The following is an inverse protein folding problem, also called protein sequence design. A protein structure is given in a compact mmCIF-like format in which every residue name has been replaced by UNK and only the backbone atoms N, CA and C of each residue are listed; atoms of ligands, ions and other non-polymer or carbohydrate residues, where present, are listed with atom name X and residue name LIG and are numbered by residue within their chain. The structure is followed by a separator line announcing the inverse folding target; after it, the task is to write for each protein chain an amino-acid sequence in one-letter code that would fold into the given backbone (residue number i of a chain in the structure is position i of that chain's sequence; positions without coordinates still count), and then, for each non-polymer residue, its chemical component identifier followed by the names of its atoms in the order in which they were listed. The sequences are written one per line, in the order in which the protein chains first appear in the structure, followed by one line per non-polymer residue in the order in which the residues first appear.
data_IF_469404386104
#
_entry.id   IF_469404386104
#
_cell.length_a   1.000
_cell.length_b   1.000
_cell.length_c   1.000
_cell.angle_alpha   90.00
_cell.angle_beta   90.00
_cell.angle_gamma   90.00
#
_symmetry.space_group_name_H-M   'P 1'
#
loop_
_entity.id
_entity.type
_entity.pdbx_description
1 polymer ?
#
# COMPACT_ATOMS: atom_id res chain seq x y z
N UNK A 1 16.66 -39.60 12.28
CA UNK A 1 15.96 -38.70 12.00
C UNK A 1 16.32 -38.51 10.55
N UNK A 2 15.51 -38.60 9.37
CA UNK A 2 15.87 -38.76 8.35
C UNK A 2 15.92 -37.62 7.78
N UNK A 3 17.01 -36.95 6.73
CA UNK A 3 17.40 -35.58 6.54
C UNK A 3 16.14 -34.86 6.14
N UNK A 4 15.47 -35.44 5.00
CA UNK A 4 14.28 -35.07 4.62
C UNK A 4 13.64 -34.57 5.75
N UNK A 5 13.15 -35.61 7.18
CA UNK A 5 12.34 -34.71 8.08
C UNK A 5 12.88 -33.68 8.67
N UNK A 6 13.74 -33.27 8.82
CA UNK A 6 15.18 -32.75 9.65
C UNK A 6 14.40 -31.33 8.49
N UNK A 7 14.64 -31.46 7.21
CA UNK A 7 14.09 -30.44 6.33
C UNK A 7 13.05 -29.64 6.57
N UNK A 8 11.71 -30.83 6.22
CA UNK A 8 10.36 -30.14 6.40
C UNK A 8 9.75 -29.83 7.87
N UNK A 9 10.65 -30.38 9.10
CA UNK A 9 10.58 -29.85 10.30
C UNK A 9 11.08 -28.28 10.69
N UNK A 10 11.97 -27.86 10.18
CA UNK A 10 12.71 -26.48 9.76
C UNK A 10 11.91 -25.74 8.93
N UNK A 11 11.28 -26.23 7.47
CA UNK A 11 9.93 -25.15 7.09
C UNK A 11 8.80 -24.67 7.98
N UNK A 12 8.58 -25.80 8.60
CA UNK A 12 7.38 -25.98 9.90
C UNK A 12 7.40 -24.81 10.48
N UNK A 13 8.26 -24.96 11.00
CA UNK A 13 8.80 -23.91 12.16
C UNK A 13 9.46 -22.67 11.74
N UNK A 14 9.65 -22.72 10.51
CA UNK A 14 10.03 -20.89 9.78
C UNK A 14 8.72 -19.94 9.79
N UNK A 15 7.48 -20.90 8.98
CA UNK A 15 6.49 -20.65 8.92
C UNK A 15 5.26 -20.48 10.21
N UNK A 16 5.40 -21.76 11.29
CA UNK A 16 4.70 -21.05 12.46
C UNK A 16 5.34 -19.84 13.21
N UNK A 17 6.73 -19.52 13.15
CA UNK A 17 7.41 -18.46 14.07
C UNK A 17 7.31 -17.13 12.75
N UNK A 18 6.46 -17.29 11.60
CA UNK A 18 6.53 -15.94 10.64
C UNK A 18 6.28 -14.95 12.04
N UNK A 19 4.91 -15.21 12.23
CA UNK A 19 4.12 -13.68 12.84
C UNK A 19 5.04 -13.15 13.76
N UNK A 20 5.73 -13.76 14.08
CA UNK A 20 6.96 -13.09 15.57
C UNK A 20 7.80 -12.17 14.59
N UNK A 21 8.47 -12.61 13.38
CA UNK A 21 8.95 -11.95 12.45
C UNK A 21 8.58 -10.21 12.03
N UNK A 22 7.48 -10.90 11.80
CA UNK A 22 6.46 -9.87 11.28
C UNK A 22 6.46 -8.67 12.78
N UNK A 23 6.51 -8.98 13.81
CA UNK A 23 6.26 -8.57 15.00
C UNK A 23 7.61 -7.38 14.77
N UNK A 24 8.37 -8.47 15.29
CA UNK A 24 10.04 -7.84 15.27
C UNK A 24 10.25 -6.36 14.22
N UNK A 25 9.75 -6.57 12.90
CA UNK A 25 10.06 -6.09 11.67
C UNK A 25 8.90 -4.27 12.48
N UNK A 26 7.53 -4.42 12.90
CA UNK A 26 6.56 -3.74 13.50
C UNK A 26 7.40 -3.12 14.28
N UNK A 27 7.66 -3.47 15.63
CA UNK A 27 7.86 -3.24 16.67
C UNK A 27 9.61 -1.99 16.24
N UNK A 28 10.38 -3.06 15.62
CA UNK A 28 11.50 -1.97 15.35
C UNK A 28 10.97 -0.57 14.81
N UNK A 29 10.13 -0.68 13.84
CA UNK A 29 9.83 0.61 12.98
C UNK A 29 8.86 1.72 13.84
N UNK A 30 7.87 1.21 14.69
CA UNK A 30 7.27 1.89 16.03
C UNK A 30 8.06 2.62 16.71
N UNK A 31 8.96 1.77 17.41
CA UNK A 31 9.82 1.98 18.17
C UNK A 31 10.80 3.76 17.25
N UNK A 32 11.45 3.50 16.29
CA UNK A 32 11.96 4.64 15.55
C UNK A 32 13.46 4.02 15.61
N UNK A 33 13.54 2.92 15.48
CA UNK A 33 15.17 2.58 15.64
C UNK A 33 15.75 2.38 14.37
N UNK A 34 15.38 2.63 13.08
CA UNK A 34 15.88 2.90 12.09
C UNK A 34 16.20 3.88 11.87
N UNK A 35 15.56 4.63 12.35
CA UNK A 35 15.87 6.43 12.03
C UNK A 35 16.87 6.97 13.12
N UNK A 36 16.37 6.56 14.18
CA UNK A 36 17.97 6.73 15.16
C UNK A 36 19.32 6.65 14.58
N UNK A 37 19.30 5.42 14.37
CA UNK A 37 20.31 4.36 13.44
C UNK A 37 20.69 5.49 11.64
N UNK A 38 19.65 6.03 11.32
CA UNK A 38 20.23 6.66 9.87
C UNK A 38 20.52 8.52 10.71
N UNK A 39 20.04 8.74 11.80
CA UNK A 39 20.98 10.20 11.95
C UNK A 39 22.27 10.24 12.60
N UNK A 40 22.59 8.93 13.13
CA UNK A 40 23.67 8.83 13.56
C UNK A 40 25.06 8.94 12.63
N UNK A 41 25.84 9.81 13.36
CA UNK A 41 27.44 9.66 12.55
C UNK A 41 28.15 8.07 12.03
N UNK A 42 27.89 7.54 12.98
CA UNK A 42 28.57 6.07 13.43
C UNK A 42 27.87 4.79 14.14
N UNK A 43 27.40 3.54 13.56
CA UNK A 43 27.07 2.63 14.10
C UNK A 43 26.85 3.00 16.10
N UNK A 44 25.72 2.35 16.83
CA UNK A 44 25.59 2.97 17.93
C UNK A 44 25.18 1.38 18.87
N UNK A 45 25.81 1.48 19.71
CA UNK A 45 25.65 0.32 20.85
C UNK A 45 23.95 -0.02 21.11
N UNK A 46 23.70 -0.95 21.70
CA UNK A 46 22.41 -1.16 22.21
C UNK A 46 21.99 -0.47 23.45
N UNK A 47 22.62 -0.26 24.26
CA UNK A 47 22.72 0.82 25.39
C UNK A 47 22.35 1.89 24.71
N UNK A 48 23.07 2.86 23.87
CA UNK A 48 23.02 4.27 23.35
C UNK A 48 21.35 4.63 22.86
N UNK A 49 20.93 3.35 22.17
CA UNK A 49 19.83 3.11 21.14
C UNK A 49 18.96 3.33 22.20
N UNK A 50 18.82 2.03 23.46
CA UNK A 50 18.03 2.09 24.31
C UNK A 50 17.51 3.49 25.30
N UNK A 51 18.72 4.28 25.41
CA UNK A 51 18.63 5.22 25.86
C UNK A 51 17.74 6.74 24.96
N UNK A 52 18.12 6.73 23.99
CA UNK A 52 17.37 7.55 23.06
C UNK A 52 16.20 6.75 23.05
N UNK A 53 15.90 5.90 22.76
CA UNK A 53 14.22 5.10 22.33
C UNK A 53 13.50 5.29 23.86
N UNK A 54 13.80 5.73 25.01
CA UNK A 54 13.57 5.59 25.97
C UNK A 54 12.85 3.89 26.11
N UNK A 55 13.52 2.82 26.16
CA UNK A 55 13.49 1.52 26.34
C UNK A 55 14.36 0.90 26.96
N UNK A 56 14.05 -0.39 27.46
CA UNK A 56 14.63 -1.35 28.58
C UNK A 56 15.75 -1.83 27.26
N UNK A 57 16.74 -1.69 28.06
CA UNK A 57 18.33 -2.44 27.82
C UNK A 57 18.35 -3.77 27.22
N UNK A 58 17.87 -4.53 28.14
CA UNK A 58 17.63 -6.38 27.59
C UNK A 58 16.68 -6.11 26.32
N UNK A 59 15.46 -5.64 26.02
CA UNK A 59 14.82 -5.74 25.43
C UNK A 59 15.14 -4.76 24.18
N UNK A 60 15.97 -3.69 24.08
CA UNK A 60 16.68 -3.49 22.90
C UNK A 60 17.69 -3.91 22.29
N UNK A 61 18.37 -4.46 23.09
CA UNK A 61 19.38 -5.52 22.60
C UNK A 61 18.69 -6.61 21.58
N UNK A 62 17.49 -7.43 22.63
CA UNK A 62 17.05 -8.18 21.55
C UNK A 62 16.81 -8.30 20.45
N UNK A 63 15.37 -7.01 20.28
CA UNK A 63 15.51 -7.01 19.17
C UNK A 63 16.14 -6.57 18.44
N UNK A 64 17.18 -5.70 18.50
CA UNK A 64 18.24 -5.24 17.60
C UNK A 64 19.34 -6.51 16.56
N UNK A 65 19.63 -7.37 17.86
CA UNK A 65 20.03 -8.66 17.60
C UNK A 65 19.31 -9.49 16.47
N UNK A 66 17.96 -9.79 17.03
CA UNK A 66 17.19 -10.30 16.02
C UNK A 66 16.64 -9.18 14.56
N UNK A 67 16.81 -7.78 14.36
CA UNK A 67 17.05 -7.41 13.19
C UNK A 67 18.25 -7.64 12.37
N UNK A 68 19.29 -8.06 12.92
CA UNK A 68 20.57 -8.14 12.05
C UNK A 68 20.64 -9.70 11.91
N UNK A 69 19.90 -10.59 12.00
CA UNK A 69 19.42 -12.50 11.92
C UNK A 69 18.46 -12.00 10.83
N UNK A 70 17.91 -11.15 10.77
CA UNK A 70 16.73 -10.85 9.92
C UNK A 70 17.35 -10.08 8.61
N UNK A 71 18.58 -9.48 8.80
CA UNK A 71 19.67 -8.64 8.05
C UNK A 71 18.41 -7.32 7.43
N UNK A 72 18.19 -6.84 8.44
CA UNK A 72 17.12 -5.52 8.44
C UNK A 72 18.66 -4.50 8.59
N UNK A 73 19.41 -4.75 9.72
CA UNK A 73 20.32 -4.30 10.60
C UNK A 73 21.80 -5.24 10.22
N UNK A 74 22.89 -3.97 10.37
CA UNK A 74 24.38 -4.58 10.00
C UNK A 74 25.05 -4.69 11.71
N UNK A 75 26.19 -5.48 12.00
CA UNK A 75 26.79 -6.11 13.53
C UNK A 75 28.07 -5.31 13.31
N UNK A 76 28.94 -4.15 13.39
CA UNK A 76 30.60 -4.37 14.32
C UNK A 76 30.70 -4.28 15.52
N UNK A 77 31.63 -5.66 15.18
CA UNK A 77 32.04 -5.96 17.01
C UNK A 77 33.52 -5.63 17.02
N UNK A 78 34.36 -5.06 15.77
CA UNK A 78 36.14 -4.62 15.93
C UNK A 78 36.05 -3.94 17.61
N UNK A 79 35.33 -3.28 17.46
CA UNK A 79 35.30 -2.30 19.02
C UNK A 79 35.50 -2.35 20.24
N UNK A 80 35.37 -4.10 20.37
CA UNK A 80 35.07 -4.51 21.75
C UNK A 80 34.12 -4.17 22.46
N UNK A 81 32.95 -3.91 21.50
CA UNK A 81 31.32 -3.74 21.61
C UNK A 81 30.80 -4.30 20.50
N UNK A 82 29.59 -4.81 20.76
CA UNK A 82 28.44 -5.16 19.17
C UNK A 82 27.89 -3.18 18.93
N UNK A 83 28.01 -2.90 17.53
CA UNK A 83 27.88 -1.53 17.17
C UNK A 83 27.07 -1.92 16.14
N UNK A 84 25.20 -1.22 15.75
CA UNK A 84 24.47 -1.81 15.39
C UNK A 84 24.25 -0.57 14.01
N UNK A 85 24.24 -1.05 12.97
CA UNK A 85 23.51 0.05 11.89
C UNK A 85 22.89 -0.40 10.89
N UNK A 86 22.16 0.53 10.07
CA UNK A 86 21.30 0.59 8.55
C UNK A 86 21.64 -0.35 7.55
N UNK A 87 21.25 -1.33 7.28
CA UNK A 87 21.57 -2.07 6.22
C UNK A 87 21.36 -1.04 4.84
N UNK A 88 21.19 -1.51 3.87
CA UNK A 88 20.75 -0.35 2.49
C UNK A 88 19.22 -0.76 2.52
N UNK A 89 18.98 -1.70 2.61
CA UNK A 89 17.18 -2.26 2.72
C UNK A 89 16.76 -1.53 3.66
N UNK A 90 16.94 -1.45 5.25
CA UNK A 90 15.94 -0.54 6.18
C UNK A 90 16.76 1.08 5.98
N UNK A 91 18.15 1.26 5.25
CA UNK A 91 17.79 2.86 4.86
C UNK A 91 17.05 3.31 4.23
N UNK A 92 17.11 2.39 3.08
CA UNK A 92 16.23 3.10 1.77
C UNK A 92 14.61 3.13 2.23
N UNK A 93 13.80 2.07 3.12
CA UNK A 93 12.64 1.11 2.92
C UNK A 93 12.01 1.64 4.23
N UNK A 94 12.64 1.76 5.41
CA UNK A 94 11.99 1.71 6.56
C UNK A 94 13.08 3.16 7.44
N UNK A 95 13.06 4.17 6.64
CA UNK A 95 13.68 5.00 7.85
C UNK A 95 12.78 6.51 7.14
N UNK A 96 12.24 7.16 7.99
CA UNK A 96 11.14 8.03 7.74
C UNK A 96 11.56 8.80 6.53
N UNK A 97 12.97 9.30 6.40
CA UNK A 97 13.52 10.22 5.95
C UNK A 97 13.70 10.03 4.23
N UNK A 98 13.20 9.11 4.20
CA UNK A 98 13.69 8.14 2.18
C UNK A 98 12.77 8.66 1.87
N UNK A 99 12.47 8.92 0.27
CA UNK A 99 11.43 9.06 -0.34
C UNK A 99 10.84 7.86 -0.94
N UNK A 100 11.59 6.61 -0.68
CA UNK A 100 10.88 5.02 -0.70
C UNK A 100 10.34 4.83 0.77
N UNK A 101 10.33 5.29 1.95
CA UNK A 101 9.81 5.14 3.07
C UNK A 101 8.77 4.00 2.95
N UNK A 102 8.84 3.04 3.31
CA UNK A 102 7.33 1.84 3.50
C UNK A 102 6.49 1.83 4.93
N UNK A 103 6.82 2.80 5.81
CA UNK A 103 6.76 2.76 7.27
C UNK A 103 5.25 3.13 7.67
N UNK A 104 4.68 4.03 6.78
CA UNK A 104 3.18 3.78 7.02
C UNK A 104 2.29 2.41 6.77
N UNK A 105 2.77 2.04 5.75
CA UNK A 105 2.49 1.14 5.47
C UNK A 105 2.41 -0.03 6.20
N UNK A 106 3.70 -0.43 7.14
CA UNK A 106 3.81 -1.35 8.26
C UNK A 106 3.12 -0.99 9.37
N UNK A 107 2.95 0.48 9.50
CA UNK A 107 2.09 0.37 10.21
C UNK A 107 0.76 0.39 10.66
N UNK A 108 0.17 0.30 9.50
CA UNK A 108 -1.21 0.09 8.70
C UNK A 108 -1.56 -1.51 8.87
N UNK A 109 -0.25 -1.94 8.87
CA UNK A 109 0.06 -3.94 8.29
C UNK A 109 -0.15 -3.90 10.12
N UNK A 110 0.58 -3.32 11.02
CA UNK A 110 0.69 -3.84 12.50
C UNK A 110 -0.86 -3.84 13.18
N UNK A 111 -1.10 -2.38 12.71
CA UNK A 111 -2.32 -2.05 13.55
C UNK A 111 -3.87 -2.51 12.64
N UNK A 112 -3.80 -2.80 11.79
CA UNK A 112 -5.49 -3.10 10.95
C UNK A 112 -5.04 -4.86 10.19
N UNK A 113 -4.09 -4.59 9.30
CA UNK A 113 -4.05 -5.99 9.00
C UNK A 113 -3.83 -7.46 9.69
N UNK A 114 -3.12 -7.25 10.60
CA UNK A 114 -2.62 -8.30 11.48
C UNK A 114 -3.55 -8.63 12.65
N UNK A 115 -4.40 -7.80 13.30
CA UNK A 115 -5.71 -7.78 13.94
C UNK A 115 -6.57 -8.31 12.90
N UNK A 116 -7.13 -8.23 11.75
CA UNK A 116 -8.33 -8.94 11.13
C UNK A 116 -7.31 -10.46 10.69
N UNK A 117 -5.94 -10.47 10.48
CA UNK A 117 -5.45 -11.97 9.98
C UNK A 117 -5.75 -12.86 11.02
N UNK A 118 -5.93 -12.05 12.63
CA UNK A 118 -5.95 -12.95 13.64
C UNK A 118 -7.06 -14.15 13.80
N UNK A 119 -8.12 -13.87 12.79
CA UNK A 119 -9.56 -14.30 12.72
C UNK A 119 -9.18 -14.90 11.15
N UNK A 120 -8.53 -14.90 10.38
CA UNK A 120 -8.78 -15.81 9.37
C UNK A 120 -9.02 -17.32 8.97
N UNK A 121 -8.90 -18.02 9.94
CA UNK A 121 -10.18 -18.87 10.22
C UNK A 121 -11.74 -18.87 10.30
N UNK A 122 -11.74 -17.82 10.88
CA UNK A 122 -13.49 -17.29 10.56
C UNK A 122 -13.86 -16.68 9.44
N UNK A 123 -13.32 -15.90 8.60
CA UNK A 123 -12.94 -15.20 7.15
C UNK A 123 -13.33 -16.32 6.36
N UNK A 124 -12.47 -17.79 6.40
CA UNK A 124 -12.55 -18.75 5.59
C UNK A 124 -13.97 -19.71 5.64
N UNK A 125 -14.14 -19.87 6.92
CA UNK A 125 -16.02 -20.25 7.23
C UNK A 125 -16.96 -19.54 6.93
N UNK A 126 -16.67 -18.02 6.77
CA UNK A 126 -17.98 -16.96 6.79
C UNK A 126 -18.03 -16.69 5.21
N UNK A 127 -16.90 -16.69 4.31
CA UNK A 127 -16.62 -16.13 3.31
C UNK A 127 -16.46 -14.44 3.51
N UNK A 128 -16.59 -14.04 4.05
CA UNK A 128 -16.73 -12.59 4.28
C UNK A 128 -15.48 -11.74 5.56
N UNK A 129 -15.30 -10.59 5.21
CA UNK A 129 -14.31 -9.82 6.23
C UNK A 129 -14.52 -9.63 7.63
N UNK A 130 -13.58 -9.45 8.38
CA UNK A 130 -12.98 -9.95 9.91
C UNK A 130 -13.33 -8.18 10.98
N UNK A 131 -13.64 -7.40 9.87
CA UNK A 131 -13.61 -6.04 10.52
C UNK A 131 -14.33 -5.40 12.00
N UNK A 132 -15.68 -6.58 12.23
CA UNK A 132 -16.92 -6.30 13.48
C UNK A 132 -15.86 -7.40 14.04
N UNK A 133 -14.94 -8.31 14.02
CA UNK A 133 -14.07 -9.74 15.13
C UNK A 133 -13.22 -8.68 15.41
N UNK A 134 -12.32 -8.44 14.93
CA UNK A 134 -11.20 -7.32 15.15
C UNK A 134 -11.32 -6.02 15.57
N UNK A 135 -12.33 -5.17 15.63
CA UNK A 135 -12.66 -3.79 16.09
C UNK A 135 -14.17 -3.74 16.80
N UNK A 136 -15.16 -4.49 16.36
CA UNK A 136 -16.38 -4.17 17.11
C UNK A 136 -17.42 -3.18 15.76
N UNK A 137 -16.58 -2.72 14.84
CA UNK A 137 -17.45 -2.02 13.83
C UNK A 137 -17.89 -3.01 12.49
N UNK A 138 -19.12 -2.35 12.76
CA UNK A 138 -20.11 -3.12 11.39
C UNK A 138 -19.16 -2.81 10.23
N UNK A 139 -19.47 -3.87 9.18
CA UNK A 139 -19.09 -3.63 7.65
C UNK A 139 -20.02 -3.63 6.31
N UNK A 140 -21.19 -3.25 6.87
CA UNK A 140 -22.33 -3.08 5.65
C UNK A 140 -21.37 -2.30 4.50
N UNK A 141 -21.03 -0.98 5.26
CA UNK A 141 -20.01 -0.48 3.85
C UNK A 141 -18.65 -0.76 4.38
N UNK A 142 -18.29 -0.98 3.28
CA UNK A 142 -16.89 -1.51 3.71
C UNK A 142 -15.77 -0.45 4.02
N UNK A 143 -15.78 0.96 3.13
CA UNK A 143 -14.84 1.82 3.51
C UNK A 143 -15.09 2.46 5.15
N UNK A 144 -16.94 2.48 5.07
CA UNK A 144 -17.31 3.15 6.51
C UNK A 144 -16.06 2.34 7.79
N UNK A 145 -16.35 1.05 7.94
CA UNK A 145 -15.17 0.27 8.17
C UNK A 145 -13.65 0.32 8.22
N UNK A 146 -13.33 0.67 7.66
CA UNK A 146 -11.88 0.89 7.17
C UNK A 146 -11.66 2.63 7.44
N UNK A 147 -12.42 3.42 7.47
CA UNK A 147 -12.08 5.20 7.92
C UNK A 147 -12.83 5.36 9.04
N UNK A 148 -13.14 3.78 9.61
CA UNK A 148 -14.03 4.15 11.43
C UNK A 148 -13.53 5.50 12.07
N UNK A 149 -12.35 6.24 11.85
CA UNK A 149 -11.98 7.34 12.32
C UNK A 149 -11.09 7.97 11.47
N UNK A 150 -11.47 9.26 11.78
CA UNK A 150 -10.33 9.93 10.77
C UNK A 150 -8.60 9.54 10.78
N UNK A 151 -8.02 9.34 11.69
CA UNK A 151 -7.05 8.90 12.34
C UNK A 151 -6.75 7.30 11.11
N UNK A 152 -7.72 6.53 11.49
CA UNK A 152 -7.33 5.26 10.80
C UNK A 152 -7.68 5.26 9.05
N UNK A 153 -8.35 6.22 8.72
CA UNK A 153 -8.31 7.07 7.34
C UNK A 153 -7.23 7.79 6.91
N UNK A 154 -6.53 8.38 7.89
CA UNK A 154 -5.23 8.78 7.77
C UNK A 154 -4.11 8.19 7.53
N UNK A 155 -3.89 7.25 8.05
CA UNK A 155 -3.34 5.97 8.24
C UNK A 155 -3.24 4.88 6.96
N UNK A 156 -4.71 4.70 7.00
CA UNK A 156 -4.99 3.58 5.48
C UNK A 156 -4.10 4.81 4.16
N UNK A 157 -4.82 5.89 4.20
CA UNK A 157 -3.97 6.44 2.61
C UNK A 157 -2.72 7.02 3.06
N UNK A 158 -2.01 6.99 4.12
CA UNK A 158 -0.41 7.15 4.41
C UNK A 158 0.24 5.50 3.67
N UNK A 159 -0.19 5.12 4.36
CA UNK A 159 0.23 3.27 3.64
C UNK A 159 0.13 2.86 2.19
N UNK A 160 -1.21 2.86 2.06
CA UNK A 160 -1.64 2.85 0.82
C UNK A 160 -0.51 3.18 -0.60
N UNK A 161 -0.26 4.36 -0.33
CA UNK A 161 0.65 5.43 -1.45
C UNK A 161 1.81 5.06 -1.46
N UNK A 162 2.62 4.68 -0.36
CA UNK A 162 4.26 4.77 -0.15
C UNK A 162 4.33 3.49 -1.37
N UNK A 163 3.47 2.15 -1.59
CA UNK A 163 3.95 1.69 -2.97
C UNK A 163 4.10 2.12 -4.11
N UNK A 164 3.64 2.79 -4.24
CA UNK A 164 4.03 3.91 -5.52
C UNK A 164 5.10 4.57 -5.77
N UNK A 165 5.71 5.55 -4.39
CA UNK A 165 7.25 5.69 -4.47
C UNK A 165 8.03 4.82 -5.49
N UNK A 166 7.57 3.44 -5.03
CA UNK A 166 8.47 2.30 -5.84
C UNK A 166 8.46 1.70 -6.78
N UNK A 167 6.76 1.49 -7.26
CA UNK A 167 6.42 0.80 -8.58
C UNK A 167 5.66 2.23 -9.61
N UNK A 168 5.65 3.00 -8.92
CA UNK A 168 4.53 4.32 -9.27
C UNK A 168 4.91 4.60 -11.10
N UNK A 169 6.54 4.32 -11.37
CA UNK A 169 6.79 4.79 -12.29
C UNK A 169 6.78 3.88 -13.84
N UNK A 170 7.04 2.86 -13.28
CA UNK A 170 7.11 1.31 -14.10
C UNK A 170 5.56 1.28 -13.89
N UNK A 171 4.31 1.02 -13.53
CA UNK A 171 3.26 1.17 -13.88
C UNK A 171 2.77 1.80 -14.89
N UNK A 172 2.92 3.26 -14.81
CA UNK A 172 2.48 4.56 -15.26
C UNK A 172 3.53 4.50 -16.70
N UNK A 173 4.36 4.01 -17.08
CA UNK A 173 5.54 3.62 -18.34
C UNK A 173 4.82 2.45 -19.04
N UNK A 174 4.20 2.19 -18.33
CA UNK A 174 3.76 0.33 -19.20
C UNK A 174 3.33 0.80 -20.19
N UNK A 175 2.47 1.23 -20.56
CA UNK A 175 1.70 2.03 -21.86
C UNK A 175 2.17 3.84 -22.00
N UNK A 176 2.08 3.60 -23.28
CA UNK A 176 2.04 4.65 -23.74
C UNK A 176 0.48 5.55 -23.89
N UNK A 177 0.82 6.60 -22.61
CA UNK A 177 -0.61 7.25 -22.29
C UNK A 177 -0.78 8.26 -22.50
N UNK A 178 0.58 9.20 -23.36
CA UNK A 178 0.26 10.99 -23.89
C UNK A 178 -0.89 10.75 -25.25
N UNK A 179 -1.31 9.53 -25.36
CA UNK A 179 -2.89 9.87 -26.67
C UNK A 179 -3.73 10.30 -25.80
N UNK A 180 -4.24 10.26 -24.56
CA UNK A 180 -4.97 10.48 -23.30
C UNK A 180 -4.70 12.13 -23.03
N UNK A 181 -5.18 13.16 -23.26
CA UNK A 181 -5.14 14.54 -22.69
C UNK A 181 -5.83 14.25 -21.56
N UNK A 182 -6.74 14.12 -21.26
CA UNK A 182 -7.39 13.76 -19.89
C UNK A 182 -7.43 12.17 -19.04
N UNK A 183 -6.79 12.45 -18.00
CA UNK A 183 -6.87 10.88 -17.43
C UNK A 183 -7.48 11.57 -16.11
N UNK A 184 -8.71 10.52 -15.94
CA UNK A 184 -9.22 10.28 -14.26
C UNK A 184 -8.67 8.97 -13.43
N UNK A 185 -7.63 9.36 -12.20
CA UNK A 185 -7.68 8.47 -10.93
C UNK A 185 -8.50 8.38 -9.92
N UNK A 186 -9.73 6.96 -10.53
CA UNK A 186 -10.68 6.79 -9.59
C UNK A 186 -11.00 5.95 -8.62
N UNK A 187 -10.88 6.56 -7.36
CA UNK A 187 -10.46 5.89 -6.24
C UNK A 187 -8.73 6.06 -5.97
N UNK A 188 -8.00 7.02 -6.71
CA UNK A 188 -6.52 7.58 -6.77
C UNK A 188 -5.85 7.92 -5.27
N UNK A 189 -7.17 8.45 -4.03
CA UNK A 189 -6.71 8.77 -2.86
C UNK A 189 -5.90 10.48 -3.10
N UNK A 190 -6.84 11.13 -2.14
CA UNK A 190 -6.33 12.53 -2.69
C UNK A 190 -4.83 13.17 -2.23
N UNK A 191 -4.45 14.02 -2.97
CA UNK A 191 -3.03 14.82 -2.83
C UNK A 191 -2.88 15.77 -1.77
N UNK A 192 -1.80 15.55 -0.99
CA UNK A 192 -1.08 16.82 -0.16
C UNK A 192 0.48 16.53 -0.45
N UNK A 193 0.95 17.67 0.43
CA UNK A 193 2.58 17.27 1.08
C UNK A 193 2.74 17.56 1.81
N UNK A 194 3.47 17.20 2.98
CA UNK A 194 3.72 17.33 4.28
C UNK A 194 2.90 18.26 5.39
N UNK A 195 3.00 17.83 6.62
CA UNK A 195 2.36 19.15 7.57
C UNK A 195 2.14 17.92 8.78
N UNK A 196 2.26 16.92 9.11
CA UNK A 196 1.76 16.18 10.42
C UNK A 196 2.09 15.91 11.13
N UNK A 197 2.16 16.09 12.14
CA UNK A 197 2.31 15.15 13.56
C UNK A 197 1.78 14.44 14.03
N UNK A 198 2.04 13.20 13.98
CA UNK A 198 1.04 11.72 14.07
C UNK A 198 1.09 12.31 16.04
N UNK A 199 -0.31 12.04 16.18
CA UNK A 199 -0.67 11.79 17.71
C UNK A 199 0.86 11.14 18.46
N UNK A 200 1.90 11.58 19.03
CA UNK A 200 2.73 11.13 19.52
C UNK A 200 3.20 10.57 20.98
N UNK A 201 2.22 9.47 21.04
CA UNK A 201 2.74 8.57 22.67
C UNK A 201 4.40 8.66 22.45
N UNK A 202 4.88 8.81 21.73
CA UNK A 202 6.39 8.44 21.87
C UNK A 202 7.30 9.04 21.13
N UNK A 203 7.95 10.54 21.84
CA UNK A 203 8.74 11.49 21.17
C UNK A 203 8.56 12.46 20.09
N UNK A 204 8.31 14.02 20.03
CA UNK A 204 8.19 14.77 19.05
C UNK A 204 10.05 14.94 18.03
N UNK A 205 9.88 14.89 17.55
CA UNK A 205 10.59 15.11 15.97
C UNK A 205 9.80 16.02 14.74
N UNK A 206 10.42 17.12 14.57
CA UNK A 206 9.52 17.76 13.49
C UNK A 206 10.04 17.43 12.24
N UNK A 207 9.49 17.34 10.99
CA UNK A 207 10.06 16.95 9.93
C UNK A 207 9.87 18.10 9.22
N UNK A 208 10.69 17.81 8.15
CA UNK A 208 10.16 18.58 6.69
C UNK A 208 10.75 18.22 5.72
N UNK A 209 9.62 18.29 5.02
CA UNK A 209 9.01 18.26 3.42
C UNK A 209 9.39 17.56 2.85
N UNK A 210 8.64 16.04 2.53
CA UNK A 210 8.87 14.77 1.82
C UNK A 210 8.23 14.66 0.61
N UNK A 211 8.22 14.45 -0.64
CA UNK A 211 8.29 14.51 -1.66
C UNK A 211 7.32 13.07 -1.79
N UNK A 212 6.29 12.42 -0.77
CA UNK A 212 5.59 11.39 -0.46
C UNK A 212 4.20 11.92 -0.24
N UNK A 213 3.41 12.50 -0.89
CA UNK A 213 2.06 12.88 -0.46
C UNK A 213 1.32 12.28 -0.89
N UNK A 214 0.00 12.26 -1.17
CA UNK A 214 -1.12 11.50 -1.55
C UNK A 214 -1.52 11.63 -2.99
N UNK A 215 -2.41 10.94 -3.81
CA UNK A 215 -2.24 11.30 -5.22
C UNK A 215 -1.08 10.79 -5.91
N UNK A 216 -0.21 9.86 -5.47
CA UNK A 216 0.84 9.54 -5.15
C UNK A 216 1.64 8.88 -7.32
N UNK A 217 0.45 7.78 -7.56
CA UNK A 217 0.18 7.42 -8.69
C UNK A 217 -0.44 8.52 -9.98
N UNK A 218 -1.08 9.12 -9.57
CA UNK A 218 -1.47 10.53 -10.29
C UNK A 218 -0.15 11.36 -10.75
N UNK A 219 0.80 12.02 -9.72
CA UNK A 219 2.03 12.27 -9.58
C UNK A 219 3.00 11.86 -10.29
N UNK A 220 3.19 10.49 -10.60
CA UNK A 220 3.87 9.61 -11.20
C UNK A 220 3.71 9.63 -12.52
N UNK A 221 2.20 9.98 -12.92
CA UNK A 221 1.71 10.22 -14.18
C UNK A 221 2.17 11.74 -14.58
N UNK A 222 2.06 12.67 -14.16
CA UNK A 222 2.30 13.85 -14.48
C UNK A 222 3.76 14.14 -14.71
N UNK A 223 4.30 13.54 -14.15
CA UNK A 223 5.93 13.67 -14.15
C UNK A 223 6.63 13.02 -15.84
N UNK A 224 5.76 11.74 -15.79
CA UNK A 224 5.86 11.28 -16.93
C UNK A 224 5.42 12.06 -18.37
N UNK A 225 3.81 12.58 -17.85
CA UNK A 225 3.26 12.87 -19.07
C UNK A 225 2.88 14.51 -18.42
N UNK A 226 4.02 15.15 -18.89
CA UNK A 226 3.80 16.90 -18.31
C UNK A 226 2.46 17.32 -18.91
N UNK A 227 2.08 17.29 -20.40
CA UNK A 227 1.03 17.65 -20.82
C UNK A 227 -0.57 17.11 -21.25
N UNK A 228 -0.80 16.15 -20.14
CA UNK A 228 -1.96 15.80 -19.57
C UNK A 228 -2.67 16.33 -18.39
N UNK A 229 -3.41 16.43 -18.19
CA UNK A 229 -4.50 16.98 -17.50
C UNK A 229 -5.11 15.67 -15.92
N UNK A 230 -4.65 16.19 -15.51
CA UNK A 230 -4.79 14.43 -14.27
C UNK A 230 -5.91 15.13 -13.62
N UNK A 231 -7.00 14.11 -13.07
CA UNK A 231 -8.53 14.48 -12.52
C UNK A 231 -7.90 13.51 -11.01
N UNK A 232 -8.22 13.18 -10.21
CA UNK A 232 -7.97 12.45 -8.84
C UNK A 232 -9.63 12.39 -8.10
N UNK A 233 -10.14 11.33 -8.37
CA UNK A 233 -11.64 11.35 -7.86
C UNK A 233 -12.14 10.25 -6.79
N UNK A 234 -12.50 10.77 -5.55
CA UNK A 234 -12.14 10.01 -4.12
C UNK A 234 -13.53 10.48 -3.37
N UNK A 235 -13.39 9.75 -2.39
CA UNK A 235 -14.59 9.98 -1.38
C UNK A 235 -14.69 11.23 -0.76
N UNK A 236 -15.35 11.99 -0.14
CA UNK A 236 -15.36 13.29 0.56
C UNK A 236 -14.74 13.27 1.86
N UNK A 237 -14.92 12.33 2.18
CA UNK A 237 -13.35 12.13 3.41
C UNK A 237 -12.42 12.08 3.49
N UNK A 238 -12.18 11.39 2.61
CA UNK A 238 -10.62 11.24 1.86
C UNK A 238 -10.13 12.95 1.37
N UNK A 239 -11.35 13.67 0.65
CA UNK A 239 -11.06 14.44 0.10
C UNK A 239 -10.58 15.82 0.98
N UNK A 240 -11.46 15.62 1.98
CA UNK A 240 -11.55 16.52 3.44
C UNK A 240 -10.41 16.67 3.85
N UNK A 241 -9.86 15.32 4.62
CA UNK A 241 -8.79 15.05 5.32
C UNK A 241 -7.63 15.38 4.55
N UNK A 242 -7.58 15.47 3.44
CA UNK A 242 -6.33 16.10 2.72
C UNK A 242 -6.45 17.53 2.51
N UNK A 243 -7.13 18.21 2.01
CA UNK A 243 -7.65 19.54 2.40
C UNK A 243 -7.22 20.58 3.63
N UNK A 244 -7.70 19.32 4.69
CA UNK A 244 -7.45 19.89 5.88
C UNK A 244 -5.88 19.50 6.76
N UNK A 245 -5.15 18.69 6.29
CA UNK A 245 -4.10 18.27 6.75
C UNK A 245 -2.90 18.26 6.16
N UNK A 246 -2.92 18.29 4.19
CA UNK A 246 -1.73 18.18 3.83
C UNK A 246 -2.07 19.59 3.28
N UNK A 247 -0.45 20.33 3.16
CA UNK A 247 -0.48 21.85 2.51
C UNK A 247 -0.08 21.72 1.04
N UNK A 248 -0.58 22.02 -0.04
CA UNK A 248 -0.77 22.31 -1.47
C UNK A 248 0.38 23.17 -1.62
N UNK A 249 1.61 23.05 -2.81
CA UNK A 249 2.40 23.66 -2.81
C UNK A 249 1.69 24.24 -4.59
N UNK A 250 2.02 25.58 -4.63
CA UNK A 250 1.30 25.85 -6.35
C UNK A 250 1.59 25.44 -7.67
N UNK A 251 2.42 24.43 -7.91
CA UNK A 251 2.62 23.79 -8.90
C UNK A 251 1.02 23.28 -9.55
N UNK A 252 -0.23 23.50 -9.15
CA UNK A 252 -1.36 22.98 -9.19
C UNK A 252 -2.28 23.23 -10.08
N UNK A 253 -1.17 23.48 -11.50
CA UNK A 253 -2.27 23.14 -12.49
C UNK A 253 -2.44 22.10 -13.15
N UNK A 254 -1.91 21.04 -12.89
CA UNK A 254 -2.15 19.70 -13.68
C UNK A 254 -2.66 18.54 -12.90
N UNK A 255 -3.28 18.56 -11.54
CA UNK A 255 -3.73 17.53 -10.76
C UNK A 255 -4.75 18.42 -9.89
N UNK A 256 -6.09 18.47 -10.50
CA UNK A 256 -7.66 18.27 -9.85
C UNK A 256 -7.71 17.28 -8.74
N UNK A 257 -8.64 17.47 -7.70
CA UNK A 257 -9.66 16.78 -7.04
C UNK A 257 -10.57 17.19 -7.12
N UNK A 258 -11.56 16.06 -7.41
CA UNK A 258 -12.69 15.93 -6.95
C UNK A 258 -13.41 14.83 -6.13
N UNK A 259 -14.68 15.15 -5.46
CA UNK A 259 -14.69 14.23 -4.58
C UNK A 259 -16.42 14.08 -5.14
N UNK A 260 -16.66 12.43 -5.04
CA UNK A 260 -18.12 11.93 -5.02
C UNK A 260 -18.14 10.22 -4.67
N UNK A 261 -19.00 9.46 -4.97
CA UNK A 261 -18.99 8.02 -4.63
C UNK A 261 -18.92 7.38 -6.04
N UNK A 262 -18.04 6.91 -6.83
CA UNK A 262 -18.12 6.18 -8.29
C UNK A 262 -18.90 5.42 -8.93
N UNK A 263 -19.70 4.89 -7.65
CA UNK A 263 -20.64 3.61 -7.82
C UNK A 263 -22.25 4.31 -8.20
N UNK A 264 -22.50 5.72 -7.48
CA UNK A 264 -23.25 6.33 -7.56
C UNK A 264 -23.64 7.70 -8.31
N UNK A 265 -22.16 8.68 -8.16
CA UNK A 265 -22.35 10.15 -8.44
C UNK A 265 -21.67 9.98 -9.81
N UNK A 266 -22.45 11.28 -10.78
CA UNK A 266 -21.63 11.32 -12.24
C UNK A 266 -19.80 10.95 -12.01
N UNK A 267 -19.27 10.92 -12.61
CA UNK A 267 -18.12 10.03 -13.08
C UNK A 267 -17.40 11.35 -14.07
N UNK A 268 -16.19 12.29 -13.34
CA UNK A 268 -15.42 12.73 -14.18
C UNK A 268 -15.13 12.88 -15.42
N UNK A 269 -15.41 13.79 -16.67
CA UNK A 269 -14.96 13.14 -17.82
C UNK A 269 -13.90 13.08 -18.14
N UNK A 270 -12.94 12.06 -18.67
CA UNK A 270 -11.91 11.79 -18.86
C UNK A 270 -11.86 10.89 -20.16
N UNK A 271 -10.86 10.88 -21.15
CA UNK A 271 -10.26 10.00 -22.08
C UNK A 271 -9.51 8.53 -21.45
N UNK A 272 -9.35 8.27 -19.93
CA UNK A 272 -8.52 7.57 -19.39
C UNK A 272 -8.97 7.48 -18.14
N UNK A 273 -9.82 6.25 -17.88
CA UNK A 273 -9.67 6.04 -16.52
C UNK A 273 -8.86 4.84 -15.48
N UNK A 274 -8.23 5.29 -14.71
CA UNK A 274 -7.27 4.36 -13.99
C UNK A 274 -8.05 3.90 -12.71
N UNK A 275 -8.14 2.53 -12.82
CA UNK A 275 -8.59 1.95 -11.17
C UNK A 275 -7.20 1.10 -10.67
N UNK A 276 -6.75 1.77 -10.01
CA UNK A 276 -5.07 1.12 -9.32
C UNK A 276 -5.49 0.69 -7.54
N UNK A 277 -5.93 -0.79 -7.58
CA UNK A 277 -5.93 -1.30 -6.14
C UNK A 277 -7.91 -0.98 -6.38
N UNK A 278 -8.38 -1.02 -7.22
CA UNK A 278 -9.78 -0.59 -6.96
C UNK A 278 -10.61 -1.72 -7.12
N UNK A 279 -10.81 -2.73 -8.29
CA UNK A 279 -11.41 -3.88 -8.33
C UNK A 279 -11.07 -4.67 -7.55
N UNK A 280 -9.66 -5.20 -6.87
CA UNK A 280 -9.61 -5.94 -5.91
C UNK A 280 -10.88 -5.99 -4.71
N UNK A 281 -11.24 -4.52 -4.42
CA UNK A 281 -11.81 -4.38 -3.24
C UNK A 281 -13.01 -5.23 -3.46
N UNK A 282 -13.66 -5.70 -4.30
CA UNK A 282 -14.84 -5.71 -5.06
C UNK A 282 -15.38 -6.84 -5.48
N UNK A 283 -17.03 -7.46 -5.07
CA UNK A 283 -17.44 -8.62 -6.01
C UNK A 283 -17.08 -8.55 -7.14
N UNK A 284 -17.73 -9.34 -8.13
CA UNK A 284 -17.66 -9.20 -9.53
C UNK A 284 -18.87 -8.09 -9.91
N UNK A 285 -19.90 -8.33 -9.14
CA UNK A 285 -21.03 -7.41 -9.68
C UNK A 285 -21.11 -6.06 -9.76
N UNK A 286 -20.47 -5.61 -8.37
CA UNK A 286 -19.86 -4.62 -7.76
C UNK A 286 -19.12 -3.84 -8.96
N UNK A 287 -17.59 -4.65 -9.32
CA UNK A 287 -17.02 -4.53 -10.68
C UNK A 287 -17.64 -4.09 -11.83
N UNK A 288 -18.67 -5.15 -12.12
CA UNK A 288 -19.06 -5.30 -13.29
C UNK A 288 -20.08 -3.98 -13.47
N UNK A 289 -20.86 -3.65 -12.23
CA UNK A 289 -22.10 -2.37 -12.21
C UNK A 289 -20.36 -0.75 -12.52
N UNK A 290 -19.12 -0.92 -11.76
CA UNK A 290 -18.84 0.00 -11.84
C UNK A 290 -17.85 0.38 -13.60
N UNK A 291 -17.48 -0.99 -14.31
CA UNK A 291 -17.06 -0.83 -15.30
C UNK A 291 -18.12 -0.03 -15.87
N UNK A 292 -19.47 -0.98 -16.18
CA UNK A 292 -20.11 -0.43 -17.05
C UNK A 292 -20.36 1.29 -17.08
N UNK A 293 -20.15 1.61 -15.60
CA UNK A 293 -20.35 3.26 -15.82
C UNK A 293 -19.34 3.64 -16.39
N UNK A 294 -18.18 3.41 -16.18
CA UNK A 294 -16.62 4.16 -17.12
C UNK A 294 -17.17 3.80 -18.53
N UNK A 295 -17.32 2.68 -19.14
CA UNK A 295 -17.45 2.83 -20.35
C UNK A 295 -18.64 3.64 -21.04
N UNK A 296 -20.21 3.74 -19.74
CA UNK A 296 -21.17 4.73 -20.65
C UNK A 296 -20.12 5.73 -20.40
N UNK A 297 -19.63 6.25 -20.06
CA UNK A 297 -19.41 7.67 -19.48
C UNK A 297 -17.95 8.17 -20.58
N UNK A 298 -16.82 7.00 -20.34
CA UNK A 298 -15.98 7.02 -21.75
C UNK A 298 -16.60 7.37 -22.87
N UNK A 299 -15.44 7.85 -23.80
CA UNK A 299 -15.67 8.82 -25.08
C UNK A 299 -15.12 7.40 -26.04
N UNK A 300 -15.62 7.59 -27.30
CA UNK A 300 -15.08 6.71 -28.58
C UNK A 300 -13.68 7.06 -28.47
N UNK A 301 -12.74 5.93 -28.33
CA UNK A 301 -11.44 5.80 -28.09
C UNK A 301 -10.44 6.02 -27.25
N UNK A 302 -11.64 6.51 -26.17
CA UNK A 302 -11.11 6.54 -24.71
C UNK A 302 -10.71 5.01 -23.97
N UNK A 303 -10.12 4.98 -22.78
CA UNK A 303 -10.10 3.98 -22.28
C UNK A 303 -10.22 3.46 -20.85
N UNK A 304 -9.66 2.34 -20.83
CA UNK A 304 -9.24 2.18 -18.74
C UNK A 304 -7.79 1.57 -18.81
N UNK A 305 -7.41 1.88 -17.43
CA UNK A 305 -5.84 1.40 -16.98
C UNK A 305 -6.33 0.96 -15.64
N UNK A 306 -6.32 -0.96 -15.42
CA UNK A 306 -6.68 -1.21 -14.50
C UNK A 306 -4.90 -1.61 -13.97
N UNK A 307 -4.71 -1.51 -12.84
CA UNK A 307 -3.39 -1.81 -11.93
C UNK A 307 -3.49 -2.45 -11.09
N UNK A 308 -3.42 -3.69 -10.90
CA UNK A 308 -3.62 -4.98 -10.07
C UNK A 308 -2.69 -5.86 -9.53
N UNK A 309 -2.41 -6.79 -8.75
CA UNK A 309 -1.47 -7.61 -8.90
C UNK A 309 -2.26 -9.02 -9.02
N UNK A 310 -1.86 -9.67 -10.61
CA UNK A 310 -2.66 -10.75 -11.10
C UNK A 310 -2.18 -11.94 -10.37
N UNK A 311 -3.44 -12.95 -10.49
CA UNK A 311 -3.07 -14.49 -10.41
C UNK A 311 -2.47 -14.95 -11.72
N UNK A 312 -1.70 -16.39 -11.33
CA UNK A 312 -1.50 -17.09 -12.79
C UNK A 312 -3.07 -17.53 -12.86
N UNK A 313 -2.88 -18.17 -13.79
CA UNK A 313 -4.38 -18.01 -14.59
C UNK A 313 -4.74 -19.41 -14.01
N UNK A 314 -3.80 -20.92 -13.54
CA UNK A 314 -4.31 -21.67 -12.22
C UNK A 314 -4.06 -21.38 -10.69
N UNK A 315 -4.64 -19.69 -10.46
CA UNK A 315 -4.46 -19.32 -9.39
C UNK A 315 -3.75 -20.04 -8.25
N UNK A 316 -2.75 -20.78 -8.80
CA UNK A 316 -1.33 -21.17 -7.54
C UNK A 316 -0.06 -20.02 -7.73
N UNK A 317 -0.21 -19.24 -8.22
CA UNK A 317 0.78 -17.85 -8.06
C UNK A 317 0.46 -16.66 -8.24
N UNK A 318 1.82 -15.80 -8.06
CA UNK A 318 2.68 -16.10 -7.34
C UNK A 318 2.09 -15.85 -5.77
N UNK A 319 2.68 -16.43 -4.94
CA UNK A 319 2.30 -16.62 -3.35
C UNK A 319 2.21 -15.39 -2.79
N UNK A 320 2.77 -14.11 -3.03
CA UNK A 320 2.59 -12.90 -2.76
C UNK A 320 0.93 -12.55 -3.11
N UNK A 321 0.70 -12.67 -4.58
CA UNK A 321 -0.67 -12.39 -4.97
C UNK A 321 -1.79 -13.46 -4.60
N UNK A 322 -1.22 -14.76 -4.09
CA UNK A 322 -2.32 -15.62 -3.43
C UNK A 322 -2.59 -14.84 -1.69
N UNK A 323 -1.79 -14.70 -0.84
CA UNK A 323 -1.86 -13.94 0.29
C UNK A 323 -2.48 -12.63 0.21
N UNK A 324 -2.33 -11.66 -0.95
CA UNK A 324 -2.98 -10.53 -1.18
C UNK A 324 -4.56 -10.97 -1.45
N UNK A 325 -4.99 -12.24 -1.90
CA UNK A 325 -6.29 -12.44 -2.21
C UNK A 325 -6.96 -12.87 -1.16
N UNK A 326 -6.28 -13.39 -0.22
CA UNK A 326 -6.84 -13.99 1.28
C UNK A 326 -6.77 -12.70 2.39
N UNK A 327 -5.93 -11.88 1.72
CA UNK A 327 -6.02 -10.53 2.49
C UNK A 327 -7.61 -9.75 2.08
N UNK A 328 -7.62 -9.92 1.06
CA UNK A 328 -8.83 -8.97 0.14
C UNK A 328 -10.14 -9.82 1.06
N UNK A 329 -10.16 -11.21 1.19
CA UNK A 329 -11.66 -12.08 1.68
C UNK A 329 -11.69 -11.53 3.27
N UNK A 330 -10.39 -11.33 4.02
CA UNK A 330 -9.86 -10.79 5.70
C UNK A 330 -10.85 -9.57 5.56
N UNK A 331 -10.30 -8.68 4.93
CA UNK A 331 -10.12 -7.04 5.47
C UNK A 331 -11.59 -6.57 4.22
N UNK A 332 -11.97 -7.36 2.75
CA UNK A 332 -12.77 -6.84 1.43
C UNK A 332 -13.70 -7.26 1.49
N UNK A 333 -14.38 -7.11 0.19
CA UNK A 333 -15.72 -8.12 -0.34
C UNK A 333 -14.71 -8.62 -1.60
N UNK A 334 -13.83 -8.20 -2.13
CA UNK A 334 -13.46 -8.46 -3.22
C UNK A 334 -12.31 -9.82 -2.98
N UNK A 335 -11.64 -10.17 -4.36
CA UNK A 335 -10.05 -10.80 -4.48
C UNK A 335 -9.03 -10.57 -5.71
N UNK A 336 -8.15 -10.55 -5.52
CA UNK A 336 -7.09 -10.69 -6.88
C UNK A 336 -7.79 -11.51 -7.56
N UNK A 337 -7.61 -11.44 -9.26
CA UNK A 337 -7.83 -12.01 -10.28
C UNK A 337 -6.61 -12.14 -11.22
N UNK A 338 -7.18 -13.34 -12.36
CA UNK A 338 -6.16 -13.72 -13.21
C UNK A 338 -6.43 -12.41 -14.29
N UNK A 339 -5.37 -12.85 -15.18
CA UNK A 339 -5.89 -11.84 -16.71
C UNK A 339 -7.30 -11.85 -17.67
N UNK A 340 -7.09 -13.74 -17.50
CA UNK A 340 -8.53 -14.22 -17.67
C UNK A 340 -9.69 -13.18 -17.04
N UNK A 341 -10.13 -13.25 -15.98
CA UNK A 341 -10.98 -12.92 -15.24
C UNK A 341 -11.00 -11.40 -15.43
N UNK A 342 -10.15 -10.40 -15.19
CA UNK A 342 -10.12 -9.38 -16.05
C UNK A 342 -10.74 -9.06 -16.84
N UNK A 343 -9.95 -9.50 -17.99
CA UNK A 343 -10.39 -9.76 -19.53
C UNK A 343 -11.75 -9.85 -19.71
N UNK A 344 -12.91 -10.81 -18.93
CA UNK A 344 -14.53 -11.02 -18.76
C UNK A 344 -15.23 -9.80 -18.01
N UNK A 345 -14.35 -9.18 -17.01
CA UNK A 345 -14.89 -8.16 -16.73
C UNK A 345 -15.10 -6.69 -17.44
N UNK A 346 -14.02 -6.38 -18.31
CA UNK A 346 -13.79 -5.18 -18.68
C UNK A 346 -15.05 -5.84 -20.41
N UNK A 347 -14.67 -7.15 -20.93
CA UNK A 347 -15.41 -7.06 -21.82
C UNK A 347 -16.65 -7.12 -21.78
N UNK A 348 -17.08 -7.72 -20.75
CA UNK A 348 -18.91 -7.81 -20.33
C UNK A 348 -19.18 -5.99 -20.44
N UNK A 349 -18.19 -5.41 -19.85
CA UNK A 349 -18.56 -3.51 -19.96
C UNK A 349 -18.64 -2.99 -20.97
N UNK A 350 -17.84 -3.66 -22.21
CA UNK A 350 -17.99 -3.19 -23.63
C UNK A 350 -16.76 -2.89 -23.71
N UNK A 351 -15.71 -2.85 -22.93
CA UNK A 351 -14.01 -2.54 -23.26
C UNK A 351 -13.91 -3.88 -24.55
N UNK A 352 -12.86 -3.11 -25.48
CA UNK A 352 -12.14 -3.86 -26.45
C UNK A 352 -10.86 -3.98 -26.14
N UNK A 353 -9.85 -4.28 -27.39
CA UNK A 353 -8.57 -3.98 -27.50
C UNK A 353 -7.62 -4.32 -26.02
N UNK A 354 -8.16 -5.80 -25.21
CA UNK A 354 -7.64 -5.63 -23.97
C UNK A 354 -5.68 -6.04 -24.32
N UNK A 355 -5.19 -5.44 -23.50
CA UNK A 355 -3.59 -5.89 -23.56
C UNK A 355 -3.10 -5.32 -22.09
N UNK A 356 -2.16 -6.46 -21.66
CA UNK A 356 -1.78 -6.94 -20.80
C UNK A 356 -0.25 -6.57 -20.42
N UNK A 357 0.51 -6.01 -19.44
CA UNK A 357 1.87 -6.07 -19.59
C UNK A 357 2.27 -6.46 -18.31
N UNK A 358 2.99 -7.21 -17.97
CA UNK A 358 3.43 -7.78 -17.09
C UNK A 358 4.71 -6.94 -16.57
N UNK A 359 4.88 -6.19 -15.19
CA UNK A 359 6.13 -5.37 -15.19
C UNK A 359 6.81 -5.62 -13.94
N UNK A 360 7.16 -6.71 -13.57
CA UNK A 360 8.08 -7.63 -12.69
C UNK A 360 8.03 -7.26 -11.86
N UNK A 361 7.10 -6.35 -11.45
CA UNK A 361 7.10 -5.72 -9.96
C UNK A 361 5.82 -6.47 -9.53
N UNK A 362 5.19 -5.88 -8.33
CA UNK A 362 4.07 -6.60 -8.01
C UNK A 362 2.63 -5.83 -8.35
N UNK A 363 2.95 -5.11 -9.22
CA UNK A 363 1.37 -4.75 -10.01
C UNK A 363 1.62 -4.77 -11.34
N UNK A 364 0.97 -5.26 -11.86
CA UNK A 364 0.96 -5.43 -13.35
C UNK A 364 -0.23 -4.53 -14.01
N UNK A 365 -0.12 -4.42 -15.46
CA UNK A 365 -0.99 -2.97 -15.51
C UNK A 365 -1.84 -3.71 -17.15
N UNK A 366 -3.09 -3.37 -17.13
CA UNK A 366 -4.34 -3.93 -18.29
C UNK A 366 -4.99 -2.52 -19.21
N UNK A 367 -4.81 -2.69 -20.33
CA UNK A 367 -5.07 -1.64 -20.89
C UNK A 367 -5.88 -1.87 -21.25
N UNK A 368 -7.63 -1.64 -21.76
CA UNK A 368 -8.71 -1.86 -22.76
C UNK A 368 -9.14 -0.12 -23.30
N UNK A 369 -9.97 -0.59 -24.58
CA UNK A 369 -10.79 0.75 -25.15
C UNK A 369 -11.64 0.29 -24.97
N UNK A 370 -12.60 1.76 -25.79
CA UNK A 370 -13.82 2.01 -25.73
C UNK A 370 -13.64 2.23 -27.59
#
# INVERSE_FOLDING_TARGET
MDSAEDGAFHLLNQHCNGFMVSQVLFAACELGVFDILAEAPEPLGSAVVATRLGTSHRGTELLLDACVSLELLTLDTRGGGARYGNTELSRTFLTRTSPKSQLNMLFYLATTTYQCWAHLANAVREGKNQYTKAFGVHSEGLFSAIYRSETECQQFMLGLQEVWSVHGGAVMAAFDLSTFPVICDLGGERGGVDGVQMPTRLVPVTCSAHPGGSGALARACASLYPQCSLLVFDMPEVVNTVNTQFSLPEQQGLISFLEGDFFKDPLPEADLYILARVLHDWTDEKCSHLLARIHHTCKPGGGILVVESLLDEDRRGPLTTQLYSLNMLVQTEGRERTAAEYYALVSLAGFQDFQLKKTGQIYDVILARK
#
